data_IF_056252920019
#
_entry.id   IF_056252920019
#
_cell.length_a   1.000
_cell.length_b   1.000
_cell.length_c   1.000
_cell.angle_alpha   90.00
_cell.angle_beta   90.00
_cell.angle_gamma   90.00
#
_symmetry.space_group_name_H-M   'P 1'
#
loop_
_entity.id
_entity.type
_entity.pdbx_description
1 polymer ?
#
# COMPACT_ATOMS: atom_id res chain seq x y z
N UNK A 1 -7.46 36.57 12.60
CA UNK A 1 -7.92 35.46 11.67
C UNK A 1 -9.98 35.77 11.73
N UNK A 2 -10.90 36.17 10.84
CA UNK A 2 -12.17 36.05 11.69
C UNK A 2 -12.93 34.29 11.32
N UNK A 3 -12.74 33.98 12.04
CA UNK A 3 -13.79 32.82 12.26
C UNK A 3 -14.87 32.86 11.71
N UNK A 4 -15.09 32.02 10.61
CA UNK A 4 -16.44 31.78 9.98
C UNK A 4 -16.95 30.71 10.07
N UNK A 5 -18.07 30.62 10.85
CA UNK A 5 -18.55 29.40 10.66
C UNK A 5 -19.23 29.56 9.41
N UNK A 6 -19.28 28.48 8.28
CA UNK A 6 -20.06 27.88 7.74
C UNK A 6 -21.00 26.79 7.81
N UNK A 7 -21.91 26.80 7.58
CA UNK A 7 -22.87 25.90 7.60
C UNK A 7 -22.37 25.15 6.56
N UNK A 8 -22.37 23.40 5.84
CA UNK A 8 -22.31 23.11 4.45
C UNK A 8 -23.27 23.45 3.83
N UNK A 9 -23.16 24.14 3.07
CA UNK A 9 -24.00 24.28 1.69
C UNK A 9 -23.25 23.71 0.68
N UNK A 10 -24.34 22.33 -0.21
CA UNK A 10 -23.93 22.00 -1.18
C UNK A 10 -22.96 23.31 -2.33
N UNK A 11 -22.02 23.64 -2.47
CA UNK A 11 -21.73 24.38 -3.62
C UNK A 11 -22.02 23.50 -4.91
N UNK A 12 -22.84 24.16 -5.79
CA UNK A 12 -22.77 23.43 -7.22
C UNK A 12 -21.74 23.51 -8.04
N UNK A 13 -20.79 24.21 -7.86
CA UNK A 13 -19.68 24.62 -8.64
C UNK A 13 -18.33 24.30 -8.55
N UNK A 14 -17.28 23.85 -8.50
CA UNK A 14 -16.22 23.13 -8.60
C UNK A 14 -15.37 24.45 -8.59
N UNK A 15 -15.73 25.40 -8.83
CA UNK A 15 -14.53 26.57 -9.13
C UNK A 15 -15.29 27.91 -7.63
N UNK A 16 -15.60 27.74 -6.47
CA UNK A 16 -15.15 28.28 -5.22
C UNK A 16 -14.33 28.15 -4.70
N UNK A 17 -12.79 28.83 -4.46
CA UNK A 17 -11.81 28.69 -4.03
C UNK A 17 -11.94 29.58 -2.82
N UNK A 18 -11.59 29.11 -1.54
CA UNK A 18 -11.35 29.63 -0.24
C UNK A 18 -9.91 29.71 0.14
N UNK A 19 -9.28 30.95 0.55
CA UNK A 19 -7.66 30.91 0.90
C UNK A 19 -7.40 31.16 2.00
N UNK A 20 -6.43 30.80 2.51
CA UNK A 20 -5.46 31.51 3.69
C UNK A 20 -6.56 31.99 5.00
N UNK A 21 -7.49 30.71 5.09
CA UNK A 21 -8.02 31.06 5.69
C UNK A 21 -8.95 29.73 6.80
N UNK A 22 -9.70 30.27 8.24
CA UNK A 22 -9.83 29.10 9.22
C UNK A 22 -11.56 28.94 9.26
N UNK A 23 -11.94 27.50 8.57
CA UNK A 23 -13.19 27.40 8.49
C UNK A 23 -13.70 26.14 9.05
N UNK A 24 -15.03 26.34 10.25
CA UNK A 24 -15.71 25.56 10.84
C UNK A 24 -16.70 25.06 10.18
N UNK A 25 -17.17 23.61 9.99
CA UNK A 25 -18.49 23.04 9.82
C UNK A 25 -19.08 22.11 10.64
N UNK A 26 -19.87 22.06 10.82
CA UNK A 26 -20.71 21.65 11.99
C UNK A 26 -22.21 20.60 11.37
N UNK A 27 -22.12 20.02 11.63
CA UNK A 27 -23.26 19.05 11.11
C UNK A 27 -23.88 19.21 9.98
N UNK A 28 -24.58 17.79 9.56
CA UNK A 28 -24.70 18.08 7.71
C UNK A 28 -24.02 17.36 6.63
N UNK A 29 -23.81 17.52 5.69
CA UNK A 29 -23.44 17.05 4.75
C UNK A 29 -23.51 17.75 3.30
N UNK A 30 -22.34 17.94 2.77
CA UNK A 30 -21.95 18.82 1.65
C UNK A 30 -20.52 18.30 0.65
N UNK A 31 -20.76 19.11 -0.23
CA UNK A 31 -19.19 19.34 -0.76
C UNK A 31 -18.43 20.26 -0.80
N UNK A 32 -17.53 20.40 -0.33
CA UNK A 32 -16.48 21.99 0.52
C UNK A 32 -15.81 22.21 -1.27
N UNK A 33 -16.19 24.03 -0.88
CA UNK A 33 -15.35 24.56 -1.77
C UNK A 33 -13.49 24.00 -2.03
N UNK A 34 -12.49 24.07 -3.04
CA UNK A 34 -11.56 24.49 -2.98
C UNK A 34 -11.04 24.73 -1.62
N UNK A 35 -9.90 24.17 -1.26
CA UNK A 35 -8.85 24.93 -0.13
C UNK A 35 -7.61 25.19 -0.36
N UNK A 36 -6.42 26.24 -0.19
CA UNK A 36 -5.48 26.52 -0.37
C UNK A 36 -5.22 27.41 1.02
N UNK A 37 -3.92 26.68 1.28
CA UNK A 37 -3.55 27.46 2.59
C UNK A 37 -4.36 27.21 3.72
N UNK A 38 -5.54 26.07 3.84
CA UNK A 38 -6.35 26.71 4.92
C UNK A 38 -6.35 25.80 5.82
N UNK A 39 -7.02 25.97 7.43
CA UNK A 39 -7.38 25.13 8.09
C UNK A 39 -8.95 25.02 8.28
N UNK A 40 -9.89 23.66 8.30
CA UNK A 40 -11.20 23.61 7.88
C UNK A 40 -10.68 22.54 9.40
N UNK A 41 -11.96 22.88 10.24
CA UNK A 41 -12.70 22.00 11.09
C UNK A 41 -13.86 21.20 11.12
N UNK A 42 -14.48 20.16 10.68
CA UNK A 42 -15.25 19.44 10.51
C UNK A 42 -15.54 18.61 11.79
N UNK A 43 -17.35 18.79 12.25
CA UNK A 43 -17.67 18.40 13.17
C UNK A 43 -19.07 17.43 12.91
N UNK A 44 -19.11 16.13 13.07
CA UNK A 44 -20.33 15.39 13.00
C UNK A 44 -20.48 15.64 11.92
N UNK A 45 -20.54 15.81 10.49
CA UNK A 45 -20.34 16.21 9.17
C UNK A 45 -19.50 15.33 8.15
N UNK A 46 -21.03 14.43 7.05
CA UNK A 46 -20.39 13.98 6.04
C UNK A 46 -19.83 15.13 4.91
N UNK A 47 -18.48 15.14 4.78
CA UNK A 47 -17.78 15.98 3.55
C UNK A 47 -17.50 15.40 2.18
N UNK A 48 -17.04 16.36 1.54
CA UNK A 48 -16.42 15.72 0.29
C UNK A 48 -15.35 17.19 0.25
N UNK A 49 -14.47 16.87 -0.25
CA UNK A 49 -13.22 17.37 0.10
C UNK A 49 -12.27 17.42 -1.74
N UNK A 50 -12.53 18.33 -2.61
CA UNK A 50 -12.45 18.22 -3.71
C UNK A 50 -11.14 19.37 -4.13
N UNK A 51 -9.88 18.70 -4.84
CA UNK A 51 -9.18 19.36 -5.41
C UNK A 51 -8.02 20.90 -4.49
N UNK A 52 -8.19 20.28 -3.13
CA UNK A 52 -7.55 20.63 -2.20
C UNK A 52 -6.16 20.72 -1.95
N UNK A 53 -5.62 22.18 -1.67
CA UNK A 53 -3.71 22.52 -1.44
C UNK A 53 -3.25 22.68 -0.01
N UNK A 54 -2.21 22.58 0.17
CA UNK A 54 -1.52 22.93 1.33
C UNK A 54 -2.01 23.37 2.51
N UNK A 55 -3.29 22.38 2.92
CA UNK A 55 -4.58 22.88 4.22
C UNK A 55 -4.19 21.64 4.69
N UNK A 56 -4.85 22.12 5.64
CA UNK A 56 -4.99 21.42 7.43
C UNK A 56 -6.60 20.86 7.65
N UNK A 57 -6.71 19.49 7.43
CA UNK A 57 -8.54 18.93 7.80
C UNK A 57 -8.11 18.85 9.19
N UNK A 58 -9.12 18.87 10.09
CA UNK A 58 -9.19 18.25 11.44
C UNK A 58 -10.55 17.75 11.35
N UNK A 59 -11.29 16.88 11.41
CA UNK A 59 -12.32 15.70 10.72
C UNK A 59 -12.61 15.14 12.27
N UNK A 60 -14.16 14.70 12.70
CA UNK A 60 -14.44 14.59 14.13
C UNK A 60 -15.70 14.13 13.72
N UNK A 61 -16.11 12.73 13.71
CA UNK A 61 -17.63 11.79 13.08
C UNK A 61 -17.86 12.24 11.86
N UNK A 62 -18.93 11.52 11.18
CA UNK A 62 -19.47 11.31 10.10
C UNK A 62 -18.28 10.61 8.85
N UNK A 63 -18.89 11.27 7.95
CA UNK A 63 -17.68 10.60 6.65
C UNK A 63 -16.72 11.13 6.22
N UNK A 64 -15.70 11.19 5.54
CA UNK A 64 -15.28 12.32 4.44
C UNK A 64 -14.93 11.34 3.08
N UNK A 65 -14.64 12.29 2.23
CA UNK A 65 -14.21 11.90 0.91
C UNK A 65 -13.51 12.85 0.31
N UNK A 66 -12.26 11.85 -0.14
CA UNK A 66 -11.12 13.04 -0.30
C UNK A 66 -10.63 13.22 -2.03
N UNK A 67 -10.53 14.03 -2.58
CA UNK A 67 -10.48 13.92 -4.25
C UNK A 67 -9.66 14.84 -4.55
N UNK A 68 -8.11 14.19 -4.99
CA UNK A 68 -7.08 14.84 -5.78
C UNK A 68 -6.67 15.90 -4.68
N UNK A 69 -6.56 16.04 -3.05
CA UNK A 69 -5.38 16.65 -2.24
C UNK A 69 -4.33 16.55 -2.64
N UNK A 70 -3.90 17.43 -2.65
CA UNK A 70 -2.36 17.85 -2.76
C UNK A 70 -1.34 18.79 -1.59
N UNK A 71 -0.74 18.43 -1.01
CA UNK A 71 -0.12 18.81 0.21
C UNK A 71 -0.57 19.19 1.32
N UNK A 72 -1.61 17.97 1.49
CA UNK A 72 -1.99 18.52 2.52
C UNK A 72 -2.46 17.33 3.76
N UNK A 73 -2.67 17.70 5.11
CA UNK A 73 -2.72 17.00 6.21
C UNK A 73 -4.41 16.44 6.74
N UNK A 74 -4.62 15.99 6.59
CA UNK A 74 -5.64 14.82 7.20
C UNK A 74 -5.97 14.79 8.59
N UNK A 75 -6.50 15.11 9.25
CA UNK A 75 -6.29 14.54 10.98
C UNK A 75 -7.73 14.11 11.58
N UNK A 76 -8.35 12.66 11.10
CA UNK A 76 -9.82 12.02 10.48
C UNK A 76 -10.16 11.28 11.76
N UNK A 77 -10.79 11.90 12.87
CA UNK A 77 -11.54 11.07 14.26
C UNK A 77 -12.85 10.05 13.47
N UNK A 78 -12.86 9.17 14.24
CA UNK A 78 -14.25 8.53 13.96
C UNK A 78 -15.25 8.66 12.54
N UNK A 79 -14.70 8.66 11.62
CA UNK A 79 -15.13 8.62 9.99
C UNK A 79 -14.19 7.76 9.53
N UNK A 80 -15.21 7.02 8.31
CA UNK A 80 -14.98 6.30 7.37
C UNK A 80 -14.41 7.30 6.43
N UNK A 81 -13.37 6.37 5.77
CA UNK A 81 -12.51 7.74 5.12
C UNK A 81 -12.55 6.86 3.59
N UNK A 82 -13.04 7.61 2.19
CA UNK A 82 -12.35 7.16 1.03
C UNK A 82 -11.99 8.80 0.81
N UNK A 83 -10.60 8.03 -0.14
CA UNK A 83 -9.54 8.88 -0.86
C UNK A 83 -9.28 8.63 -2.32
N UNK A 84 -9.67 9.57 -3.05
CA UNK A 84 -9.20 9.23 -4.95
C UNK A 84 -8.45 10.48 -5.07
N UNK A 85 -7.44 9.75 -5.63
CA UNK A 85 -6.38 10.66 -6.55
C UNK A 85 -5.16 11.30 -5.09
N UNK A 86 -4.95 12.52 -5.32
CA UNK A 86 -3.99 12.98 -4.76
C UNK A 86 -2.72 12.71 -4.80
N UNK A 87 -1.73 13.63 -3.89
CA UNK A 87 -0.53 14.01 -4.44
C UNK A 87 0.43 14.25 -2.79
N UNK A 88 1.31 14.29 -2.15
CA UNK A 88 2.28 14.83 -0.98
C UNK A 88 1.27 14.88 -0.18
N UNK A 89 0.48 13.45 0.43
CA UNK A 89 -0.79 14.30 1.22
C UNK A 89 -0.25 13.34 2.62
N UNK A 90 -0.54 13.60 3.77
CA UNK A 90 -0.61 13.03 5.28
C UNK A 90 -1.78 12.71 5.85
N UNK A 91 -2.30 11.43 6.11
CA UNK A 91 -3.35 11.05 6.63
C UNK A 91 -3.33 10.27 7.82
N UNK A 92 -3.96 10.66 8.99
CA UNK A 92 -4.13 10.13 10.49
C UNK A 92 -5.28 9.52 10.11
N UNK A 93 -5.62 8.94 10.08
CA UNK A 93 -7.15 8.04 10.48
C UNK A 93 -7.13 7.29 11.78
N UNK A 94 -8.77 6.93 12.59
CA UNK A 94 -8.94 6.21 12.83
C UNK A 94 -9.85 4.81 12.52
N UNK A 95 -10.78 5.32 11.35
CA UNK A 95 -11.88 4.37 11.22
C UNK A 95 -11.13 3.56 10.18
N UNK A 96 -12.34 3.19 9.03
CA UNK A 96 -11.86 2.50 7.72
C UNK A 96 -11.65 3.50 6.57
N UNK A 97 -10.57 2.94 6.05
CA UNK A 97 -9.77 4.03 4.88
C UNK A 97 -10.11 3.29 3.73
N UNK A 98 -10.56 3.62 2.59
CA UNK A 98 -10.11 3.13 1.31
C UNK A 98 -9.37 4.18 0.70
N UNK A 99 -8.39 3.76 0.13
CA UNK A 99 -7.49 4.53 -0.68
C UNK A 99 -6.82 4.20 -2.39
N UNK A 100 -7.11 5.25 -3.17
CA UNK A 100 -7.21 4.72 -4.48
C UNK A 100 -6.34 6.18 -5.37
N UNK A 101 -5.82 5.98 -6.38
CA UNK A 101 -5.25 6.79 -7.16
C UNK A 101 -4.33 7.76 -7.06
N UNK A 102 -3.87 7.16 -5.91
CA UNK A 102 -2.71 8.25 -5.36
C UNK A 102 -1.64 8.31 -6.05
N UNK A 103 -0.93 9.14 -6.59
CA UNK A 103 0.29 9.10 -6.87
C UNK A 103 1.71 10.19 -5.90
N UNK A 104 2.38 9.88 -6.54
CA UNK A 104 3.81 10.58 -5.30
C UNK A 104 3.70 10.25 -4.00
N UNK A 105 4.73 11.02 -3.14
CA UNK A 105 4.58 10.92 -2.11
C UNK A 105 3.53 10.51 -1.00
N UNK A 106 3.06 9.73 -0.36
CA UNK A 106 2.04 10.00 0.03
C UNK A 106 2.32 8.88 1.76
N UNK A 107 1.82 9.84 2.66
CA UNK A 107 1.92 8.69 4.36
C UNK A 107 0.64 9.01 4.58
N UNK A 108 0.27 7.32 5.51
CA UNK A 108 -1.00 7.12 6.15
C UNK A 108 -0.86 6.29 7.42
N UNK A 109 -1.34 6.90 8.29
CA UNK A 109 -1.50 6.36 9.72
C UNK A 109 -2.62 5.82 9.94
N UNK A 110 -3.07 4.65 9.64
CA UNK A 110 -4.40 4.47 10.20
C UNK A 110 -4.35 2.99 11.28
N UNK A 111 -5.47 3.37 12.60
CA UNK A 111 -5.84 2.07 13.33
C UNK A 111 -6.92 1.70 13.00
N UNK A 112 -8.08 1.98 11.71
CA UNK A 112 -9.09 0.57 11.18
C UNK A 112 -8.27 0.33 10.13
N UNK A 113 -9.88 -0.80 9.42
CA UNK A 113 -9.22 -1.57 8.44
C UNK A 113 -8.56 -0.92 7.34
N UNK A 114 -8.08 -0.95 6.29
CA UNK A 114 -6.73 -0.34 5.32
C UNK A 114 -7.12 -0.93 3.83
N UNK A 115 -7.81 -0.65 3.09
CA UNK A 115 -7.50 -1.03 1.86
C UNK A 115 -7.21 -0.06 1.14
N UNK A 116 -5.68 -0.24 0.33
CA UNK A 116 -5.01 0.60 -0.82
C UNK A 116 -5.28 -0.22 -2.13
N UNK A 117 -5.47 0.76 -3.28
CA UNK A 117 -5.62 0.86 -4.58
C UNK A 117 -4.55 1.97 -5.14
N UNK A 118 -3.40 0.75 -5.32
CA UNK A 118 -1.65 1.56 -5.95
C UNK A 118 -2.35 2.18 -7.46
N UNK A 119 -1.35 2.82 -8.04
CA UNK A 119 -1.11 3.21 -9.30
C UNK A 119 0.01 3.94 -9.35
N UNK A 120 0.33 3.98 -10.77
CA UNK A 120 1.44 4.09 -11.45
C UNK A 120 2.54 5.40 -10.98
N UNK A 121 3.49 5.47 -10.01
CA UNK A 121 4.05 6.43 -9.66
C UNK A 121 3.62 6.66 -7.94
N UNK A 122 3.02 5.85 -7.37
CA UNK A 122 2.99 6.07 -5.74
C UNK A 122 3.82 5.46 -5.24
N UNK A 123 4.26 6.50 -4.13
CA UNK A 123 5.25 5.72 -3.15
C UNK A 123 4.34 6.15 -1.81
N UNK A 124 4.14 5.27 -1.07
CA UNK A 124 3.57 5.17 0.15
C UNK A 124 4.51 4.87 1.32
N UNK A 125 3.78 5.62 2.67
CA UNK A 125 4.39 5.10 4.18
C UNK A 125 3.42 4.76 4.33
N UNK A 126 3.06 3.54 4.88
CA UNK A 126 2.11 3.14 5.60
C UNK A 126 2.62 2.78 7.28
N UNK A 127 1.54 3.10 8.10
CA UNK A 127 1.42 2.51 9.31
C UNK A 127 0.72 1.93 10.04
N UNK A 128 -0.20 0.67 9.99
CA UNK A 128 -1.07 -0.32 9.80
C UNK A 128 -0.92 -0.44 11.58
N UNK A 129 -2.01 -0.30 12.38
CA UNK A 129 -1.75 -1.17 13.70
C UNK A 129 -2.44 -2.19 14.97
N UNK A 130 -3.35 -1.82 14.57
CA UNK A 130 -4.98 -2.43 15.06
C UNK A 130 -5.99 -3.23 14.00
N UNK A 131 -5.72 -3.28 12.64
CA UNK A 131 -6.24 -3.72 11.89
C UNK A 131 -5.01 -4.66 10.44
N UNK A 132 -5.49 -5.31 9.79
CA UNK A 132 -4.71 -5.75 9.22
C UNK A 132 -5.03 -4.60 7.52
N UNK A 133 -4.06 -4.42 6.86
CA UNK A 133 -3.88 -3.95 5.36
C UNK A 133 -4.02 -4.71 4.66
N UNK A 134 -4.73 -4.05 3.09
CA UNK A 134 -4.68 -4.45 1.95
C UNK A 134 -4.25 -3.47 1.19
N UNK A 135 -3.26 -3.93 0.09
CA UNK A 135 -2.17 -3.21 -0.70
C UNK A 135 -2.18 -3.95 -1.79
N UNK A 136 -2.98 -3.37 -2.93
CA UNK A 136 -2.54 -3.98 -4.08
C UNK A 136 -2.31 -3.06 -4.98
N UNK A 137 -0.85 -3.82 -5.70
CA UNK A 137 -0.47 -2.90 -6.87
C UNK A 137 -0.88 -3.18 -7.98
N UNK A 138 -1.53 -1.59 -8.56
CA UNK A 138 -1.53 -1.93 -9.98
C UNK A 138 -0.42 -1.98 -11.31
N UNK A 139 -0.97 -1.51 -12.49
CA UNK A 139 0.18 -1.43 -13.34
C UNK A 139 1.18 -0.34 -12.96
N UNK A 140 2.51 -0.68 -13.40
CA UNK A 140 3.41 0.57 -13.15
C UNK A 140 4.33 0.70 -11.94
N UNK A 141 5.11 1.58 -11.46
CA UNK A 141 6.18 1.18 -10.64
C UNK A 141 5.32 1.86 -8.82
N UNK A 142 5.09 1.36 -8.19
CA UNK A 142 5.10 1.77 -7.10
C UNK A 142 5.49 1.35 -5.92
N UNK A 143 5.95 2.20 -4.74
CA UNK A 143 6.22 1.78 -3.65
C UNK A 143 5.22 1.55 -2.31
N UNK A 144 5.63 0.76 -1.81
CA UNK A 144 4.85 0.14 0.17
C UNK A 144 6.05 0.20 0.99
N UNK A 145 6.47 1.81 1.94
CA UNK A 145 7.00 1.46 2.92
C UNK A 145 6.35 1.18 4.22
N UNK A 146 5.37 0.13 4.53
CA UNK A 146 5.41 -0.42 5.76
C UNK A 146 5.94 -1.10 6.82
N UNK A 147 6.99 -0.27 6.98
CA UNK A 147 7.93 -1.41 7.76
C UNK A 147 7.61 -0.61 9.60
N UNK A 148 6.79 0.45 9.74
CA UNK A 148 6.42 0.81 11.13
C UNK A 148 5.21 0.43 11.28
N UNK A 149 4.20 -0.27 10.70
CA UNK A 149 3.11 -1.60 10.95
C UNK A 149 3.17 -2.88 11.73
N UNK A 150 2.48 -2.73 12.75
CA UNK A 150 2.25 -3.83 13.19
C UNK A 150 1.33 -5.05 13.54
N UNK A 151 0.16 -4.77 12.01
CA UNK A 151 -0.75 -5.38 11.57
C UNK A 151 -0.23 -6.22 10.60
N UNK A 152 -0.68 -7.40 10.49
CA UNK A 152 -0.73 -8.15 8.76
C UNK A 152 -0.80 -7.15 7.80
N UNK A 153 0.21 -7.52 6.93
CA UNK A 153 0.04 -6.53 6.08
C UNK A 153 -0.53 -8.16 4.33
N UNK A 154 -1.34 -7.82 3.53
CA UNK A 154 -0.81 -8.43 2.29
C UNK A 154 -1.25 -7.48 1.13
N UNK A 155 -0.18 -7.90 0.35
CA UNK A 155 0.15 -7.21 -0.92
C UNK A 155 -0.30 -8.21 -1.99
N UNK A 156 -0.73 -7.89 -2.92
CA UNK A 156 -1.25 -8.10 -4.52
C UNK A 156 -0.91 -6.88 -5.07
N UNK A 157 0.27 -7.57 -5.68
CA UNK A 157 0.75 -6.96 -7.23
C UNK A 157 -0.54 -7.91 -8.40
N UNK A 158 -0.07 -6.81 -9.96
CA UNK A 158 -0.72 -7.34 -10.78
C UNK A 158 -0.62 -8.21 -11.28
N UNK A 159 -1.87 -9.19 -11.76
CA UNK A 159 -1.64 -10.79 -12.08
C UNK A 159 -2.00 -10.50 -13.97
N UNK A 160 -1.96 -9.43 -14.29
CA UNK A 160 -2.52 -9.24 -15.81
C UNK A 160 -0.96 -9.54 -16.45
N UNK A 161 -0.97 -10.21 -17.42
CA UNK A 161 0.04 -10.79 -18.25
C UNK A 161 0.43 -9.54 -19.21
N UNK A 162 -0.05 -8.65 -19.29
CA UNK A 162 0.87 -7.51 -20.09
C UNK A 162 0.85 -6.26 -19.14
N UNK A 163 0.88 -6.06 -18.36
CA UNK A 163 0.80 -5.31 -16.59
C UNK A 163 2.37 -5.48 -16.46
N UNK A 164 3.61 -4.27 -16.88
CA UNK A 164 4.62 -4.23 -15.78
C UNK A 164 5.02 -3.65 -14.90
N UNK A 165 4.51 -4.56 -13.39
CA UNK A 165 4.15 -3.49 -11.89
C UNK A 165 6.00 -4.26 -11.23
N UNK A 166 6.42 -2.78 -11.09
CA UNK A 166 7.68 -2.99 -10.85
C UNK A 166 7.16 -2.27 -9.21
N UNK A 167 7.19 -3.67 -8.37
CA UNK A 167 6.55 -2.80 -6.70
C UNK A 167 8.06 -3.36 -6.10
N UNK A 168 8.37 -1.89 -5.42
CA UNK A 168 8.87 -2.05 -3.91
C UNK A 168 8.53 -2.01 -2.95
N UNK A 169 8.58 -3.19 -2.03
CA UNK A 169 7.54 -3.25 -0.81
C UNK A 169 8.82 -3.39 0.36
N UNK A 170 8.41 -2.94 1.31
CA UNK A 170 8.97 -3.38 2.54
C UNK A 170 7.47 -3.22 3.64
N UNK A 171 7.43 -4.23 4.38
CA UNK A 171 6.04 -4.76 5.03
C UNK A 171 6.70 -4.79 6.57
N UNK A 172 5.88 -5.29 7.51
CA UNK A 172 5.60 -4.61 9.25
C UNK A 172 6.11 -5.64 9.90
N UNK A 173 6.16 -5.68 11.18
CA UNK A 173 6.06 -6.59 11.77
C UNK A 173 5.35 -7.87 12.17
N UNK A 174 3.97 -7.33 11.51
CA UNK A 174 2.78 -8.70 11.16
C UNK A 174 3.64 -9.99 10.44
N UNK A 175 2.38 -11.07 10.66
CA UNK A 175 2.35 -11.89 9.46
C UNK A 175 2.33 -11.43 8.06
N UNK A 176 3.04 -11.43 7.43
CA UNK A 176 3.02 -10.89 6.09
C UNK A 176 2.49 -11.50 4.75
N UNK A 177 1.60 -10.98 4.17
CA UNK A 177 1.80 -11.92 2.50
C UNK A 177 2.20 -11.10 1.58
N UNK A 178 3.31 -11.67 0.29
CA UNK A 178 3.54 -10.48 -0.35
C UNK A 178 3.42 -11.52 -1.72
N UNK A 179 2.74 -11.13 -2.26
CA UNK A 179 2.85 -11.50 -3.95
C UNK A 179 3.26 -10.48 -5.00
N UNK A 180 4.34 -11.25 -5.43
CA UNK A 180 5.10 -10.34 -6.18
C UNK A 180 4.40 -9.94 -7.97
N UNK A 181 3.51 -10.60 -8.71
CA UNK A 181 3.07 -10.35 -9.30
C UNK A 181 3.82 -10.47 -10.39
N UNK A 182 3.65 -9.53 -11.74
CA UNK A 182 4.47 -9.76 -12.73
C UNK A 182 5.45 -8.62 -12.48
N UNK A 183 5.96 -8.45 -13.45
CA UNK A 183 7.03 -7.25 -13.78
C UNK A 183 8.00 -7.77 -12.78
N UNK A 184 9.29 -6.39 -12.44
CA UNK A 184 10.67 -6.80 -11.62
C UNK A 184 10.01 -6.36 -10.29
N UNK A 185 9.88 -7.21 -9.01
CA UNK A 185 9.72 -6.48 -7.40
C UNK A 185 10.64 -6.74 -6.89
N UNK A 186 10.58 -6.07 -5.90
CA UNK A 186 12.02 -6.16 -4.26
C UNK A 186 10.83 -6.41 -3.22
N UNK A 187 11.10 -7.20 -2.51
CA UNK A 187 10.16 -7.61 -1.53
C UNK A 187 11.31 -7.77 -0.32
N UNK A 188 10.37 -6.78 0.90
CA UNK A 188 10.50 -7.06 2.07
C UNK A 188 9.90 -7.49 3.04
N UNK A 189 9.59 -8.79 3.71
CA UNK A 189 8.65 -9.16 4.77
C UNK A 189 8.96 -8.17 6.29
N UNK A 190 9.98 -7.52 6.44
CA UNK A 190 10.15 -7.26 7.99
C UNK A 190 10.20 -8.41 8.48
N UNK A 191 9.56 -8.40 10.13
CA UNK A 191 9.44 -9.06 11.08
C UNK A 191 8.41 -10.20 10.81
N UNK A 192 8.25 -11.25 11.61
CA UNK A 192 7.27 -11.94 11.19
C UNK A 192 7.48 -13.23 10.65
N UNK A 193 6.25 -14.48 10.28
CA UNK A 193 6.36 -15.45 9.92
C UNK A 193 5.83 -14.87 8.66
N UNK A 194 6.74 -14.52 7.28
CA UNK A 194 6.27 -13.78 6.21
C UNK A 194 6.39 -14.84 4.42
N UNK A 195 4.92 -14.83 4.10
CA UNK A 195 4.90 -15.66 2.91
C UNK A 195 5.44 -14.50 1.43
N UNK A 196 6.16 -15.22 0.59
CA UNK A 196 6.49 -14.46 -0.52
C UNK A 196 5.70 -15.41 -1.74
N UNK A 197 4.57 -14.56 -2.39
CA UNK A 197 3.89 -15.41 -3.52
C UNK A 197 4.45 -15.16 -4.60
N UNK A 198 4.58 -16.59 -5.58
CA UNK A 198 4.26 -16.47 -7.07
C UNK A 198 3.98 -17.53 -7.41
N UNK A 199 2.63 -17.31 -8.55
CA UNK A 199 2.14 -18.10 -9.22
C UNK A 199 2.13 -18.11 -10.63
N UNK A 200 2.09 -19.41 -11.39
CA UNK A 200 2.44 -19.29 -12.09
C UNK A 200 1.84 -18.79 -13.26
N UNK A 201 -0.02 -19.29 -13.03
CA UNK A 201 -0.74 -18.83 -14.29
C UNK A 201 -0.84 -17.42 -14.29
N UNK A 202 -0.23 -16.75 -13.60
CA UNK A 202 -0.35 -15.16 -13.67
C UNK A 202 1.30 -14.37 -13.83
N UNK A 203 2.27 -15.46 -14.04
CA UNK A 203 3.55 -14.74 -13.64
C UNK A 203 3.15 -15.00 -15.95
N UNK A 204 3.82 -13.26 -15.72
CA UNK A 204 3.67 -12.85 -17.06
C UNK A 204 5.90 -12.75 -17.28
N UNK A 205 6.39 -13.19 -15.96
CA UNK A 205 7.97 -12.85 -16.58
C UNK A 205 8.26 -11.92 -15.31
N UNK A 206 9.93 -11.68 -14.99
CA UNK A 206 9.80 -10.95 -14.49
C UNK A 206 11.47 -11.19 -13.38
N UNK A 207 11.69 -10.87 -12.62
CA UNK A 207 13.06 -11.07 -11.62
C UNK A 207 12.10 -9.87 -10.13
N UNK A 208 12.33 -10.89 -8.87
CA UNK A 208 11.74 -10.70 -7.97
C UNK A 208 12.92 -11.16 -7.56
N UNK A 209 13.23 -9.79 -6.07
CA UNK A 209 14.15 -10.08 -5.07
C UNK A 209 13.54 -10.24 -3.84
N UNK A 210 13.90 -11.20 -3.09
CA UNK A 210 13.26 -11.20 -1.39
C UNK A 210 14.68 -10.57 -0.85
N UNK A 211 14.67 -9.50 -0.14
CA UNK A 211 15.62 -8.72 0.10
C UNK A 211 16.05 -9.27 2.01
N UNK A 212 14.85 -9.85 2.81
CA UNK A 212 15.33 -10.39 4.05
C UNK A 212 14.59 -11.39 4.37
N UNK A 213 14.77 -12.59 3.43
CA UNK A 213 14.04 -13.84 3.58
C UNK A 213 13.95 -14.98 4.77
N UNK A 214 15.20 -14.43 5.75
CA UNK A 214 15.47 -15.04 6.70
C UNK A 214 15.29 -16.58 7.22
N UNK A 215 15.46 -17.38 6.68
CA UNK A 215 15.30 -19.09 6.94
C UNK A 215 14.83 -19.42 8.54
N UNK A 216 15.48 -18.62 9.81
CA UNK A 216 15.56 -19.37 10.73
C UNK A 216 14.17 -18.47 11.54
N UNK A 217 13.75 -17.31 10.73
CA UNK A 217 12.41 -16.98 10.72
C UNK A 217 10.68 -17.52 10.35
N UNK A 218 10.68 -18.71 9.88
CA UNK A 218 10.00 -19.37 9.88
C UNK A 218 9.13 -18.97 8.30
N UNK A 219 9.81 -17.84 7.71
CA UNK A 219 9.17 -17.49 6.50
C UNK A 219 9.11 -18.03 5.07
N UNK A 220 8.44 -18.03 4.16
CA UNK A 220 7.76 -19.31 3.19
C UNK A 220 7.93 -18.35 2.31
N UNK A 221 8.25 -19.28 0.68
CA UNK A 221 7.76 -18.81 -0.58
C UNK A 221 6.54 -20.38 -1.06
N UNK A 222 5.69 -19.16 -1.63
CA UNK A 222 4.68 -20.31 -1.84
C UNK A 222 4.61 -20.15 -3.21
N UNK A 223 4.71 -21.53 -4.20
CA UNK A 223 4.81 -21.82 -5.64
C UNK A 223 3.56 -22.26 -6.09
N UNK A 224 2.26 -21.32 -6.05
CA UNK A 224 1.28 -21.88 -6.66
C UNK A 224 1.23 -21.99 -8.37
N UNK A 225 0.54 -23.20 -8.31
CA UNK A 225 0.05 -23.63 -10.18
C UNK A 225 1.24 -23.87 -10.82
N UNK A 226 2.43 -24.14 -9.99
CA UNK A 226 3.38 -24.49 -10.75
C UNK A 226 3.67 -26.13 -10.78
N UNK A 227 2.63 -26.80 -10.30
CA UNK A 227 2.41 -28.57 -10.48
C UNK A 227 3.68 -29.04 -10.04
N UNK A 228 4.02 -28.40 -8.62
CA UNK A 228 5.64 -29.14 -8.27
C UNK A 228 5.04 -30.26 -7.04
N UNK A 229 5.27 -31.38 -7.16
CA UNK A 229 5.46 -32.16 -6.06
C UNK A 229 6.86 -32.06 -5.22
N UNK A 230 7.17 -32.63 -4.14
CA UNK A 230 8.37 -32.73 -3.38
C UNK A 230 9.32 -32.54 -3.91
N UNK A 231 9.40 -33.91 -4.81
CA UNK A 231 10.37 -34.46 -6.06
C UNK A 231 11.00 -33.46 -6.83
N UNK A 232 9.81 -33.09 -7.43
CA UNK A 232 9.93 -31.87 -8.94
C UNK A 232 10.67 -30.50 -8.01
N UNK A 233 10.33 -30.36 -6.88
CA UNK A 233 10.79 -28.73 -6.02
C UNK A 233 12.28 -29.01 -5.63
N UNK A 234 12.63 -30.52 -5.26
CA UNK A 234 14.00 -30.94 -4.84
C UNK A 234 15.01 -31.01 -6.30
N UNK A 235 14.17 -31.08 -7.80
CA UNK A 235 15.06 -30.69 -8.62
C UNK A 235 15.28 -29.65 -8.93
N UNK A 236 13.96 -28.92 -8.70
CA UNK A 236 14.25 -27.13 -9.24
C UNK A 236 15.66 -26.88 -7.71
N UNK A 237 15.15 -27.06 -6.50
CA UNK A 237 16.65 -26.73 -5.94
C UNK A 237 18.13 -26.88 -6.28
N UNK A 238 17.38 -28.62 -6.85
CA UNK A 238 19.15 -29.05 -7.40
C UNK A 238 19.70 -27.98 -8.96
N UNK A 239 18.80 -28.05 -9.27
CA UNK A 239 19.27 -26.90 -10.51
C UNK A 239 19.58 -25.66 -10.52
N UNK A 240 19.51 -25.48 -9.06
CA UNK A 240 19.16 -23.60 -8.93
C UNK A 240 21.07 -23.21 -8.30
N UNK A 241 21.08 -22.58 -8.49
CA UNK A 241 22.51 -21.43 -7.92
C UNK A 241 23.08 -20.46 -7.15
N UNK A 242 24.12 -20.13 -6.64
CA UNK A 242 23.86 -18.92 -6.64
C UNK A 242 24.87 -17.93 -6.91
N UNK A 243 24.39 -16.47 -6.99
CA UNK A 243 24.99 -15.37 -7.94
C UNK A 243 26.91 -15.06 -7.63
N UNK A 244 27.17 -14.43 -7.95
CA UNK A 244 28.63 -13.88 -7.60
C UNK A 244 28.54 -13.32 -6.09
N UNK A 245 27.79 -12.82 -5.32
CA UNK A 245 27.17 -12.53 -3.63
C UNK A 245 26.98 -13.97 -3.26
N UNK A 246 26.55 -14.92 -3.50
CA UNK A 246 26.46 -15.53 -2.91
C UNK A 246 25.09 -15.67 -2.35
N UNK A 247 24.21 -15.40 -3.20
CA UNK A 247 22.15 -15.40 -2.95
C UNK A 247 21.89 -16.47 -3.92
N UNK A 248 20.72 -16.86 -3.62
CA UNK A 248 20.19 -17.83 -4.06
C UNK A 248 19.67 -17.26 -5.31
N UNK A 249 19.62 -18.30 -6.54
CA UNK A 249 19.01 -17.88 -7.81
C UNK A 249 17.95 -19.47 -8.22
N UNK A 250 16.95 -18.92 -8.42
CA UNK A 250 15.74 -19.82 -8.45
C UNK A 250 14.93 -19.13 -10.00
N UNK A 251 14.91 -20.05 -11.04
CA UNK A 251 14.78 -19.92 -12.28
C UNK A 251 13.50 -20.88 -12.20
N UNK A 252 12.29 -20.05 -12.08
CA UNK A 252 11.08 -20.61 -12.64
C UNK A 252 10.16 -20.16 -13.61
N UNK A 253 10.54 -20.92 -15.02
CA UNK A 253 10.19 -20.76 -16.19
C UNK A 253 10.21 -19.74 -16.51
N UNK A 254 9.30 -18.50 -16.56
CA UNK A 254 9.42 -16.69 -17.35
C UNK A 254 9.96 -16.05 -15.95
N UNK A 255 10.18 -16.71 -14.88
CA UNK A 255 9.99 -15.67 -13.41
C UNK A 255 11.73 -15.95 -12.61
N UNK A 256 12.38 -15.15 -12.35
CA UNK A 256 13.57 -15.41 -11.64
C UNK A 256 13.73 -14.97 -9.89
N UNK A 257 13.20 -16.36 -8.88
CA UNK A 257 13.88 -15.45 -7.96
C UNK A 257 15.61 -15.69 -7.22
N UNK A 258 15.82 -13.91 -6.70
CA UNK A 258 16.48 -14.11 -5.88
C UNK A 258 16.69 -13.66 -4.37
N UNK A 259 16.84 -14.83 -3.70
CA UNK A 259 16.84 -14.79 -2.00
C UNK A 259 18.22 -13.98 -1.70
N UNK A 260 18.22 -12.73 -1.02
CA UNK A 260 19.13 -11.91 -0.90
C UNK A 260 19.78 -12.30 0.34
N UNK A 261 20.91 -12.57 0.46
CA UNK A 261 21.74 -13.35 1.86
C UNK A 261 21.92 -14.19 2.56
N UNK A 262 20.65 -15.22 1.16
CA UNK A 262 20.72 -16.60 1.48
C UNK A 262 21.46 -17.91 0.41
N UNK A 263 22.31 -18.83 0.72
CA UNK A 263 23.03 -19.34 -0.12
C UNK A 263 21.86 -20.47 -0.40
N UNK A 264 21.93 -20.94 -2.01
CA UNK A 264 20.98 -22.16 -2.42
C UNK A 264 20.90 -23.54 -1.47
N UNK A 265 22.12 -23.61 -0.79
CA UNK A 265 22.37 -24.43 0.26
C UNK A 265 21.93 -24.64 1.22
N UNK A 266 21.47 -23.46 1.67
CA UNK A 266 20.44 -23.02 3.08
C UNK A 266 19.08 -23.09 2.59
N UNK A 267 18.80 -23.41 1.61
CA UNK A 267 17.23 -23.09 0.99
C UNK A 267 16.69 -25.05 1.01
N UNK A 268 15.95 -25.34 1.47
CA UNK A 268 15.28 -26.75 1.47
C UNK A 268 13.80 -26.53 1.34
N UNK A 269 13.33 -28.05 1.03
CA UNK A 269 11.80 -28.40 0.83
C UNK A 269 10.85 -27.31 1.83
N UNK A 270 11.38 -27.35 3.14
CA UNK A 270 10.11 -26.83 4.05
C UNK A 270 10.33 -25.23 4.18
N UNK A 271 11.03 -24.77 3.61
CA UNK A 271 10.93 -22.97 2.81
C UNK A 271 9.57 -22.92 1.99
N UNK A 272 9.21 -23.83 1.34
CA UNK A 272 8.38 -23.41 0.07
C UNK A 272 6.98 -24.32 0.71
N UNK A 273 5.95 -23.46 0.28
CA UNK A 273 4.90 -24.62 -0.03
C UNK A 273 3.94 -24.24 -1.48
N UNK A 274 4.09 -25.45 -1.59
CA UNK A 274 3.88 -25.84 -3.22
C UNK A 274 2.36 -27.03 -3.01
#
# INVERSE_FOLDING_TARGET
MSNNIVTPTTYSDEESLVSNSAVTIQGGSGVLPRYYNCTVTAMNSNIMVNGTQNSNFNVMGGTTTINGAQYSNFMISGSPTTVSGGNNNNFNADGSLLFSQGTGFNSIVNTGQTFIFGTDGLNLVLRSYNSDALFVANEGNETLNAAGSTSPITVYASQTSNHNTNLVVTTGSGNDELDAGTGNSTLNGGAGNNIFVFNKDTDAGGRTVIGDFAVSAGNKISLYNYNLTQDSLGALLASSHNDSNGNAVLNLDNHQITVQGVSINNLHTEQFNI
#
